data_IF_746279585672
#
_entry.id   IF_746279585672
#
_cell.length_a   1.000
_cell.length_b   1.000
_cell.length_c   1.000
_cell.angle_alpha   90.00
_cell.angle_beta   90.00
_cell.angle_gamma   90.00
#
_symmetry.space_group_name_H-M   'P 1'
#
loop_
_entity.id
_entity.type
_entity.pdbx_description
1 polymer ?
#
# COMPACT_ATOMS: atom_id res chain seq x y z
N UNK A 1 -9.46 26.28 -7.82
CA UNK A 1 -8.76 26.01 -8.93
C UNK A 1 -9.76 26.87 -9.89
N UNK A 2 -10.69 27.39 -10.26
CA UNK A 2 -11.51 28.32 -10.94
C UNK A 2 -10.44 29.80 -10.89
N UNK A 3 -9.68 30.21 -12.25
CA UNK A 3 -8.95 31.14 -12.21
C UNK A 3 -7.82 30.98 -12.19
N UNK A 4 -6.71 30.07 -11.98
CA UNK A 4 -5.16 29.39 -11.96
C UNK A 4 -4.95 29.19 -13.69
N UNK A 5 -3.91 29.34 -14.37
CA UNK A 5 -3.78 29.61 -15.55
C UNK A 5 -3.51 27.87 -16.29
N UNK A 6 -3.39 27.21 -14.89
CA UNK A 6 -3.39 25.62 -14.95
C UNK A 6 -4.65 25.08 -14.35
N UNK A 7 -5.55 25.83 -14.10
CA UNK A 7 -6.45 25.10 -12.83
C UNK A 7 -6.85 23.40 -13.26
N UNK A 8 -7.14 23.31 -14.44
CA UNK A 8 -7.55 21.93 -14.91
C UNK A 8 -6.63 21.04 -14.70
N UNK A 9 -5.37 21.37 -15.05
CA UNK A 9 -4.27 20.41 -15.48
C UNK A 9 -3.57 19.59 -13.96
N UNK A 10 -4.02 20.63 -13.07
CA UNK A 10 -3.73 20.74 -11.40
C UNK A 10 -4.74 19.64 -10.81
N UNK A 11 -6.06 20.45 -11.49
CA UNK A 11 -7.19 19.54 -10.97
C UNK A 11 -6.72 18.14 -11.35
N UNK A 12 -6.41 17.44 -12.30
CA UNK A 12 -6.32 16.54 -12.91
C UNK A 12 -5.48 15.43 -12.41
N UNK A 13 -3.94 16.62 -12.31
CA UNK A 13 -2.62 15.58 -10.92
C UNK A 13 -2.99 15.47 -9.89
N UNK A 14 -4.04 16.89 -9.30
CA UNK A 14 -4.32 16.04 -7.95
C UNK A 14 -5.27 15.36 -7.83
N UNK A 15 -6.54 14.69 -9.12
CA UNK A 15 -7.39 13.45 -9.13
C UNK A 15 -6.28 11.87 -9.22
N UNK A 16 -5.41 12.50 -10.07
CA UNK A 16 -4.67 11.16 -10.13
C UNK A 16 -3.61 11.07 -8.80
N UNK A 17 -3.22 11.53 -8.24
CA UNK A 17 -2.58 11.74 -6.77
C UNK A 17 -3.63 11.14 -6.25
N UNK A 18 -5.18 11.23 -6.04
CA UNK A 18 -5.90 10.68 -4.95
C UNK A 18 -6.23 9.33 -5.36
N UNK A 19 -6.05 9.25 -6.17
CA UNK A 19 -6.44 7.68 -7.01
C UNK A 19 -4.90 6.74 -6.61
N UNK A 20 -3.74 7.04 -6.42
CA UNK A 20 -2.61 6.11 -6.13
C UNK A 20 -2.87 5.51 -4.85
N UNK A 21 -2.28 4.48 -5.19
CA UNK A 21 -1.71 3.51 -4.23
C UNK A 21 -1.08 4.26 -3.17
N UNK A 22 0.25 4.95 -3.26
CA UNK A 22 0.76 5.59 -2.45
C UNK A 22 0.18 6.59 -1.77
N UNK A 23 -0.72 7.43 -2.30
CA UNK A 23 -1.91 7.94 -1.20
C UNK A 23 -2.22 7.28 -0.38
N UNK A 24 -3.07 6.40 -0.47
CA UNK A 24 -3.82 5.77 0.31
C UNK A 24 -2.81 4.76 1.05
N UNK A 25 -1.81 4.19 1.03
CA UNK A 25 -1.15 4.19 1.65
C UNK A 25 -0.27 5.18 2.85
N UNK A 26 0.01 6.33 2.49
CA UNK A 26 0.08 7.29 3.12
C UNK A 26 -1.20 7.78 4.37
N UNK A 27 -2.47 8.03 3.86
CA UNK A 27 -3.38 8.13 4.67
C UNK A 27 -3.88 6.91 5.70
N UNK A 28 -2.87 5.78 4.83
CA UNK A 28 -3.23 4.07 6.04
C UNK A 28 -2.36 4.85 7.43
N UNK A 29 -1.28 5.13 6.91
CA UNK A 29 0.01 4.62 7.98
C UNK A 29 0.13 6.28 8.64
N UNK A 30 -0.91 7.26 8.79
CA UNK A 30 -0.49 8.43 9.01
C UNK A 30 -1.84 8.51 9.76
N UNK A 31 -3.14 8.44 9.07
CA UNK A 31 -4.68 9.05 9.87
C UNK A 31 -4.64 8.16 10.73
N UNK A 32 -5.58 8.20 12.08
CA UNK A 32 -6.02 7.50 12.84
C UNK A 32 -7.10 7.05 12.64
N UNK A 33 -8.07 7.30 11.51
CA UNK A 33 -9.47 7.30 11.72
C UNK A 33 -9.33 6.18 9.80
N UNK A 34 -8.43 6.35 8.66
CA UNK A 34 -8.86 5.60 7.96
C UNK A 34 -8.17 4.42 7.53
N UNK A 35 -9.29 3.62 6.98
CA UNK A 35 -8.94 1.87 7.15
C UNK A 35 -9.58 1.41 8.22
N UNK A 36 -10.00 2.30 9.25
CA UNK A 36 -10.46 1.72 10.93
C UNK A 36 -11.63 1.88 10.66
N UNK A 37 -12.44 3.50 10.61
CA UNK A 37 -13.63 3.89 10.87
C UNK A 37 -14.15 4.07 9.98
N UNK A 38 -13.26 4.94 9.25
CA UNK A 38 -13.60 5.48 7.63
C UNK A 38 -12.46 4.85 6.35
N UNK A 39 -13.32 4.93 5.11
CA UNK A 39 -13.00 5.16 4.00
C UNK A 39 -12.22 6.98 3.08
N UNK A 40 -12.18 7.76 4.50
CA UNK A 40 -12.12 9.01 4.05
C UNK A 40 -10.79 10.01 4.92
N UNK A 41 -9.88 10.46 4.37
CA UNK A 41 -8.78 10.87 4.65
C UNK A 41 -9.26 12.44 5.42
N UNK A 42 -8.55 12.47 6.78
CA UNK A 42 -9.02 13.99 7.11
C UNK A 42 -8.06 15.12 6.65
N UNK A 43 -8.53 16.43 7.06
CA UNK A 43 -8.08 17.53 6.18
C UNK A 43 -6.74 17.87 6.51
N UNK A 44 -6.27 17.78 8.08
CA UNK A 44 -5.04 17.74 8.82
C UNK A 44 -4.33 16.38 8.20
N UNK A 45 -4.17 15.32 7.97
CA UNK A 45 -4.06 13.83 6.91
C UNK A 45 -3.25 14.49 5.89
N UNK A 46 -4.26 15.24 4.97
CA UNK A 46 -4.14 15.66 3.26
C UNK A 46 -2.84 16.97 3.64
N UNK A 47 -3.08 17.55 4.59
CA UNK A 47 -2.46 18.81 4.79
C UNK A 47 -0.81 18.68 5.15
N UNK A 48 -0.64 17.59 5.29
CA UNK A 48 0.66 16.84 6.16
C UNK A 48 1.34 15.85 4.52
N UNK A 49 0.68 15.58 4.12
CA UNK A 49 1.05 14.66 2.71
C UNK A 49 2.32 16.23 1.74
N UNK A 50 3.29 15.36 1.60
CA UNK A 50 4.95 15.87 1.09
C UNK A 50 4.21 15.90 -0.15
N UNK A 51 3.09 16.92 -0.71
CA UNK A 51 2.83 17.11 -2.00
C UNK A 51 3.94 17.71 -2.46
N UNK A 52 4.25 17.42 -4.28
CA UNK A 52 5.07 17.94 -4.85
C UNK A 52 4.39 18.26 -6.17
N UNK A 53 4.59 20.01 -6.39
CA UNK A 53 3.81 21.07 -7.00
C UNK A 53 3.73 20.92 -8.59
N UNK A 54 2.75 20.76 -8.95
CA UNK A 54 2.41 20.37 -10.08
C UNK A 54 3.45 21.31 -11.48
N UNK A 55 4.07 22.97 -10.72
CA UNK A 55 4.60 23.33 -11.74
C UNK A 55 6.11 22.83 -11.91
N UNK A 56 6.38 22.20 -10.64
CA UNK A 56 7.99 21.98 -10.41
C UNK A 56 8.02 20.43 -11.72
N UNK A 57 6.80 19.91 -11.83
CA UNK A 57 7.37 18.73 -12.84
C UNK A 57 7.85 19.26 -14.44
N UNK A 58 8.88 18.24 -15.38
CA UNK A 58 9.09 17.95 -15.85
C UNK A 58 7.59 18.53 -17.22
N UNK A 59 8.67 18.90 -18.00
CA UNK A 59 7.51 18.73 -19.48
C UNK A 59 6.61 17.45 -20.01
N UNK A 60 7.60 16.27 -19.54
CA UNK A 60 7.66 14.89 -20.03
C UNK A 60 6.57 14.28 -18.81
N UNK A 61 6.84 14.80 -17.59
CA UNK A 61 6.15 14.32 -16.55
C UNK A 61 4.78 14.92 -16.07
N UNK A 62 4.22 15.98 -16.89
CA UNK A 62 3.57 16.70 -17.25
C UNK A 62 2.56 16.51 -18.40
N UNK A 63 3.05 16.28 -19.34
CA UNK A 63 2.38 14.79 -20.90
C UNK A 63 2.24 13.53 -20.40
N UNK A 64 2.89 12.82 -19.20
CA UNK A 64 2.31 11.79 -18.99
C UNK A 64 0.84 11.78 -17.60
N UNK A 65 0.94 12.64 -17.22
CA UNK A 65 -0.38 13.25 -16.28
C UNK A 65 -1.40 13.58 -17.19
N UNK A 66 -1.05 14.23 -18.36
CA UNK A 66 -2.11 14.56 -19.50
C UNK A 66 -2.65 12.79 -20.08
N UNK A 67 -1.35 12.35 -20.59
CA UNK A 67 -1.97 11.14 -20.97
C UNK A 67 -2.73 10.21 -20.02
N UNK A 68 -2.06 9.80 -19.06
CA UNK A 68 -3.45 9.32 -18.39
C UNK A 68 -4.56 9.74 -17.58
N UNK A 69 -4.73 11.12 -17.69
CA UNK A 69 -6.45 11.78 -17.17
C UNK A 69 -7.39 11.37 -18.75
N UNK A 70 -6.48 11.92 -19.84
CA UNK A 70 -7.52 11.14 -20.88
C UNK A 70 -7.84 9.87 -21.01
N UNK A 71 -6.90 8.84 -20.79
CA UNK A 71 -7.47 7.57 -20.44
C UNK A 71 -8.17 7.33 -19.49
N UNK A 72 -8.13 7.89 -18.41
CA UNK A 72 -9.54 7.98 -16.96
C UNK A 72 -10.65 8.43 -17.63
N UNK A 73 -11.12 9.38 -18.54
CA UNK A 73 -11.82 10.54 -19.15
C UNK A 73 -12.34 9.33 -20.03
N UNK A 74 -11.66 8.78 -20.77
CA UNK A 74 -12.37 7.98 -22.01
C UNK A 74 -12.84 6.47 -21.50
N UNK A 75 -13.00 6.29 -19.90
CA UNK A 75 -13.45 5.48 -19.57
C UNK A 75 -12.48 3.63 -18.98
N UNK A 76 -11.33 4.29 -19.56
CA UNK A 76 -10.12 3.35 -19.02
C UNK A 76 -10.23 3.26 -17.60
N UNK A 77 -9.20 2.42 -17.29
CA UNK A 77 -8.52 2.30 -15.79
C UNK A 77 -6.99 2.07 -15.84
N UNK A 78 -6.76 3.38 -15.51
CA UNK A 78 -5.32 3.06 -15.74
C UNK A 78 -3.95 3.19 -14.38
N UNK A 79 -4.68 2.52 -13.77
CA UNK A 79 -4.34 1.88 -12.17
C UNK A 79 -2.67 2.20 -12.18
N UNK A 80 -2.28 1.08 -13.05
CA UNK A 80 -0.92 0.95 -13.20
C UNK A 80 -0.25 1.66 -13.45
N UNK A 81 -0.68 2.53 -14.31
CA UNK A 81 -0.02 4.03 -15.36
C UNK A 81 0.31 4.91 -14.09
N UNK A 82 -0.98 5.34 -13.08
CA UNK A 82 -0.67 6.20 -12.37
C UNK A 82 -0.67 6.08 -11.10
N UNK A 83 -0.15 4.02 -10.61
CA UNK A 83 0.58 4.11 -9.51
C UNK A 83 2.48 3.77 -10.05
N UNK A 84 2.87 3.40 -11.45
CA UNK A 84 3.99 3.76 -11.49
C UNK A 84 4.12 5.09 -11.63
N UNK A 85 3.62 6.09 -12.41
CA UNK A 85 4.00 7.69 -12.59
C UNK A 85 4.50 7.85 -10.74
N UNK A 86 3.46 7.86 -9.65
CA UNK A 86 3.62 8.38 -8.60
C UNK A 86 5.27 7.85 -7.57
N UNK A 87 5.13 6.47 -8.05
CA UNK A 87 6.41 5.80 -7.71
C UNK A 87 8.02 6.46 -8.17
N UNK A 88 7.99 6.90 -9.27
CA UNK A 88 8.69 7.26 -9.88
C UNK A 88 9.10 8.97 -9.80
N UNK A 89 7.75 9.71 -9.40
CA UNK A 89 7.88 10.77 -9.02
C UNK A 89 8.21 11.29 -8.13
N UNK A 90 7.86 10.19 -6.40
CA UNK A 90 8.36 9.87 -5.44
C UNK A 90 10.05 9.38 -4.78
N UNK A 91 10.30 8.66 -6.46
CA UNK A 91 11.68 7.87 -5.94
C UNK A 91 11.46 6.63 -5.27
N UNK A 92 10.41 6.16 -5.25
CA UNK A 92 9.85 4.28 -4.33
C UNK A 92 11.16 3.59 -5.49
N UNK A 93 11.28 2.77 -4.69
CA UNK A 93 12.37 1.68 -5.01
C UNK A 93 11.31 0.54 -5.51
N UNK A 94 11.85 -0.40 -5.92
CA UNK A 94 10.38 -1.91 -6.33
C UNK A 94 10.17 -2.39 -5.28
N UNK A 95 11.08 -2.77 -4.53
CA UNK A 95 10.95 -3.00 -2.52
C UNK A 95 10.06 -2.51 -1.66
N UNK A 96 9.92 -0.87 -1.92
CA UNK A 96 9.12 0.08 -1.43
C UNK A 96 7.68 -0.01 -2.54
N UNK A 97 7.43 -0.33 -3.60
CA UNK A 97 6.17 -0.15 -4.21
C UNK A 97 5.76 -1.53 -3.99
N UNK A 98 6.52 -2.56 -3.56
CA UNK A 98 5.75 -3.88 -3.15
C UNK A 98 5.67 -3.74 -1.68
N UNK A 99 5.79 -2.96 -0.71
CA UNK A 99 5.23 -2.89 0.76
C UNK A 99 3.91 -2.10 0.54
N UNK A 100 3.99 -1.07 -0.51
CA UNK A 100 2.47 0.04 -0.96
C UNK A 100 1.50 -0.95 -0.89
N UNK A 101 2.51 -2.06 -2.02
CA UNK A 101 0.83 -3.38 -2.51
C UNK A 101 0.02 -3.86 -1.44
N UNK A 102 1.43 -4.76 -0.68
CA UNK A 102 0.70 -5.92 0.12
C UNK A 102 0.34 -5.12 1.31
N UNK A 103 0.53 -4.30 2.14
CA UNK A 103 -0.02 -3.62 2.80
C UNK A 103 -1.58 -2.83 2.44
N UNK A 104 -1.62 -2.38 1.38
CA UNK A 104 -3.11 -2.11 1.15
C UNK A 104 -3.53 -3.03 0.81
N UNK A 105 -3.76 -4.02 -0.04
CA UNK A 105 -4.06 -5.57 -0.22
C UNK A 105 -4.66 -6.49 1.50
N UNK A 106 -4.21 -6.04 2.18
CA UNK A 106 -4.54 -6.69 3.71
C UNK A 106 -5.44 -5.74 4.27
N UNK A 107 -5.10 -4.66 4.67
CA UNK A 107 -5.59 -3.54 5.05
C UNK A 107 -6.73 -2.90 4.73
N UNK A 108 -6.90 -2.62 3.22
CA UNK A 108 -8.63 -2.06 2.71
C UNK A 108 -9.08 -2.40 2.56
N UNK A 109 -8.83 -3.91 2.35
CA UNK A 109 -10.46 -4.87 2.06
C UNK A 109 -10.66 -5.46 3.55
N UNK A 110 -10.05 -5.53 4.49
CA UNK A 110 -10.49 -5.66 5.60
C UNK A 110 -11.74 -4.87 6.44
N UNK A 111 -11.61 -3.66 6.00
CA UNK A 111 -13.05 -2.89 6.78
C UNK A 111 -14.33 -4.27 6.10
N UNK A 112 -14.01 -3.92 4.65
CA UNK A 112 -15.38 -4.34 4.10
C UNK A 112 -15.56 -5.65 3.82
N UNK A 113 -14.94 -6.84 4.42
CA UNK A 113 -14.32 -8.08 4.57
C UNK A 113 -14.58 -8.82 5.97
N UNK A 114 -14.57 -8.14 7.12
CA UNK A 114 -14.55 -8.35 8.19
C UNK A 114 -15.42 -9.18 8.52
N UNK A 115 -16.41 -9.70 7.96
CA UNK A 115 -17.60 -10.53 8.09
C UNK A 115 -17.07 -12.28 7.15
N UNK A 116 -16.05 -12.01 6.66
CA UNK A 116 -15.50 -12.97 5.48
C UNK A 116 -13.74 -13.29 5.44
N UNK A 117 -13.40 -12.89 6.66
CA UNK A 117 -11.62 -13.13 6.74
C UNK A 117 -12.20 -14.69 6.16
N UNK A 118 -10.87 -14.52 4.95
CA UNK A 118 -10.82 -16.05 4.91
C UNK A 118 -10.12 -16.40 5.42
N UNK A 119 -10.04 -17.69 5.73
CA UNK A 119 -9.59 -18.81 6.69
C UNK A 119 -7.70 -18.60 5.80
N UNK A 120 -6.94 -18.63 6.54
CA UNK A 120 -5.65 -18.53 6.58
C UNK A 120 -5.09 -20.51 6.20
N UNK A 121 -5.09 -20.59 4.71
CA UNK A 121 -4.84 -21.83 4.47
C UNK A 121 -3.76 -22.52 5.29
N UNK A 122 -3.62 -23.60 5.41
CA UNK A 122 -2.51 -24.81 6.17
C UNK A 122 -1.23 -24.44 5.91
N UNK A 123 -1.47 -24.77 4.78
CA UNK A 123 0.27 -24.63 4.25
C UNK A 123 0.63 -22.89 3.92
N UNK A 124 0.28 -22.18 4.18
CA UNK A 124 0.51 -20.65 3.54
C UNK A 124 1.15 -20.78 5.21
N UNK A 125 0.90 -21.41 6.46
CA UNK A 125 1.33 -21.08 8.11
C UNK A 125 3.15 -21.82 7.91
N UNK A 126 2.82 -22.56 6.91
CA UNK A 126 4.12 -23.80 7.05
C UNK A 126 5.35 -22.35 6.18
N UNK A 127 4.55 -21.82 5.22
CA UNK A 127 5.08 -21.21 4.07
C UNK A 127 5.66 -19.48 5.03
N UNK A 128 5.19 -19.57 5.57
CA UNK A 128 5.38 -18.11 6.98
C UNK A 128 6.24 -18.42 8.16
N UNK A 129 5.76 -20.09 8.73
CA UNK A 129 6.98 -20.47 9.70
C UNK A 129 8.19 -20.46 9.04
N UNK A 130 8.55 -21.04 7.88
CA UNK A 130 9.93 -21.01 6.95
C UNK A 130 10.52 -20.03 6.68
N UNK A 131 9.79 -19.01 6.69
CA UNK A 131 10.19 -17.17 6.70
C UNK A 131 10.58 -16.70 7.79
N UNK A 132 10.06 -16.64 8.73
CA UNK A 132 10.00 -16.49 9.71
C UNK A 132 11.57 -16.65 10.32
N UNK A 133 11.63 -18.21 10.18
CA UNK A 133 12.70 -18.99 10.40
C UNK A 133 14.30 -18.33 9.84
N UNK A 134 13.93 -17.99 7.99
CA UNK A 134 14.90 -17.97 7.52
C UNK A 134 15.45 -15.78 8.02
N UNK A 135 14.75 -15.45 8.39
CA UNK A 135 14.85 -13.90 8.76
C UNK A 135 15.12 -13.91 10.47
N UNK A 136 15.12 -14.67 11.27
CA UNK A 136 15.36 -14.66 12.79
C UNK A 136 17.09 -15.58 12.21
N UNK A 137 17.08 -16.36 11.52
CA UNK A 137 18.71 -17.82 11.91
C UNK A 137 19.51 -16.45 11.68
N UNK A 138 19.73 -15.53 11.04
CA UNK A 138 21.42 -15.10 11.30
C UNK A 138 21.46 -14.11 12.69
N UNK A 139 20.42 -13.90 13.40
CA UNK A 139 20.45 -13.44 14.76
C UNK A 139 20.55 -14.07 15.84
N UNK A 140 20.00 -15.45 15.85
CA UNK A 140 20.23 -16.42 16.47
C UNK A 140 21.88 -17.01 16.13
N UNK A 141 21.91 -17.32 15.19
CA UNK A 141 23.63 -17.81 15.33
C UNK A 141 24.36 -16.61 15.75
N UNK A 142 24.19 -15.65 16.05
CA UNK A 142 25.46 -14.38 16.19
C UNK A 142 25.24 -14.47 17.68
N UNK A 143 24.50 -15.52 18.57
CA UNK A 143 24.21 -15.28 19.83
C UNK A 143 23.96 -16.95 20.62
N UNK A 144 24.81 -17.84 19.48
CA UNK A 144 24.94 -19.36 19.43
C UNK A 144 23.36 -19.88 20.39
N UNK A 145 22.37 -19.54 19.42
CA UNK A 145 20.70 -19.63 20.50
C UNK A 145 20.68 -20.66 18.73
N UNK A 146 19.94 -22.66 19.41
CA UNK A 146 19.33 -22.81 19.17
C UNK A 146 18.10 -22.12 18.40
N UNK A 147 17.42 -22.26 17.06
CA UNK A 147 15.94 -21.44 16.13
C UNK A 147 15.37 -22.56 15.70
N UNK A 148 13.92 -22.84 16.42
CA UNK A 148 13.03 -23.97 15.57
C UNK A 148 11.86 -23.02 15.58
N UNK A 149 11.51 -23.10 14.02
CA UNK A 149 10.27 -21.92 14.02
C UNK A 149 9.55 -23.17 13.00
N UNK A 150 8.26 -23.43 13.78
CA UNK A 150 7.19 -24.75 13.47
C UNK A 150 5.78 -24.23 13.22
N UNK A 151 4.62 -25.16 12.45
CA UNK A 151 3.62 -24.15 12.64
C UNK A 151 2.89 -25.33 13.49
N UNK A 152 2.16 -24.15 14.11
CA UNK A 152 1.12 -25.26 15.51
C UNK A 152 0.09 -26.15 14.33
N UNK A 153 -0.24 -27.44 14.76
CA UNK A 153 -1.45 -27.85 14.26
C UNK A 153 -2.49 -26.88 14.34
N UNK A 154 -3.35 -26.97 13.27
CA UNK A 154 -4.95 -26.07 13.71
C UNK A 154 -5.66 -27.13 14.50
N UNK A 155 -6.47 -26.18 14.99
CA UNK A 155 -7.68 -26.83 16.05
C UNK A 155 -8.84 -26.35 15.09
N UNK A 156 -9.69 -27.39 15.12
CA UNK A 156 -10.97 -27.41 14.05
C UNK A 156 -12.00 -26.42 14.17
N UNK A 157 -12.11 -25.69 15.17
CA UNK A 157 -13.27 -25.27 15.73
C UNK A 157 -12.09 -23.36 15.48
N UNK A 158 -11.21 -23.28 15.30
CA UNK A 158 -10.59 -21.96 15.78
C UNK A 158 -9.80 -21.37 14.32
N UNK A 159 -10.60 -20.38 13.59
CA UNK A 159 -10.11 -19.15 12.87
C UNK A 159 -8.53 -18.70 12.83
N UNK A 160 -7.58 -19.03 14.39
CA UNK A 160 -6.62 -18.50 14.74
C UNK A 160 -5.43 -19.53 13.40
N UNK A 161 -4.63 -18.81 13.09
CA UNK A 161 -3.26 -20.13 13.02
C UNK A 161 -2.08 -19.59 13.78
N UNK A 162 -1.09 -20.47 14.26
CA UNK A 162 -0.01 -19.71 15.03
C UNK A 162 0.99 -20.67 14.54
N UNK A 163 2.44 -20.11 14.91
CA UNK A 163 3.60 -20.40 14.56
C UNK A 163 4.20 -20.59 16.11
N UNK A 164 4.88 -21.80 16.33
CA UNK A 164 5.73 -21.92 17.51
C UNK A 164 7.53 -21.55 16.87
N UNK A 165 7.98 -20.51 18.24
CA UNK A 165 9.56 -20.25 17.87
C UNK A 165 9.93 -20.77 19.43
N UNK A 166 10.98 -21.46 19.19
CA UNK A 166 11.57 -21.97 20.49
C UNK A 166 13.21 -21.94 20.18
#
# INVERSE_FOLDING_TARGET
AAGHPQGEALARYLQLLSYSDLFSFYLLMTSTKFGVERDAGQKEDIDRFPFIPYESLSSEQRQVVAVISNDLVAGNSPWDAVDAFFAELYGLTSADRQVVRDTLAIALPYPATQLYAEQVPVDAVGDFAAEVARILTPFAMRIDLPLNVSAVPPVPTNAWRFIRID
#
